data_IF_537041883999
#
_entry.id   IF_537041883999
#
_cell.length_a   1.000
_cell.length_b   1.000
_cell.length_c   1.000
_cell.angle_alpha   90.00
_cell.angle_beta   90.00
_cell.angle_gamma   90.00
#
_symmetry.space_group_name_H-M   'P 1'
#
loop_
_entity.id
_entity.type
_entity.pdbx_description
1 polymer ?
#
# COMPACT_ATOMS: atom_id res chain seq x y z
N UNK A 1 -0.05 -14.68 7.15
CA UNK A 1 -0.64 -16.05 6.27
C UNK A 1 -0.38 -17.04 7.14
N UNK A 2 -0.82 -18.28 7.40
CA UNK A 2 -0.69 -19.17 8.19
C UNK A 2 0.43 -19.95 6.96
N UNK A 3 1.27 -20.60 7.74
CA UNK A 3 2.68 -21.23 7.08
C UNK A 3 1.84 -22.87 6.86
N UNK A 4 1.45 -23.48 7.63
CA UNK A 4 0.99 -24.92 7.18
C UNK A 4 -0.51 -25.30 7.11
N UNK A 5 -1.66 -24.99 7.64
CA UNK A 5 -3.04 -24.57 7.16
C UNK A 5 -3.86 -23.82 7.30
N UNK A 6 -4.61 -23.83 6.97
CA UNK A 6 -5.79 -22.72 6.62
C UNK A 6 -5.66 -21.58 6.02
N UNK A 7 -4.81 -21.37 5.09
CA UNK A 7 -4.72 -20.68 4.03
C UNK A 7 -5.60 -20.13 3.70
N UNK A 8 -6.17 -20.48 2.70
CA UNK A 8 -7.47 -20.31 2.07
C UNK A 8 -8.52 -19.40 3.01
N UNK A 9 -9.21 -20.09 4.11
CA UNK A 9 -9.97 -19.51 5.29
C UNK A 9 -9.31 -18.40 5.65
N UNK A 10 -8.04 -17.88 5.95
CA UNK A 10 -7.26 -16.97 5.87
C UNK A 10 -7.25 -15.83 5.31
N UNK A 11 -7.16 -16.46 3.90
CA UNK A 11 -7.56 -14.92 2.74
C UNK A 11 -8.59 -14.81 2.59
N UNK A 12 -9.71 -15.72 2.58
CA UNK A 12 -11.34 -15.29 2.29
C UNK A 12 -11.65 -14.28 3.52
N UNK A 13 -10.93 -14.87 4.96
CA UNK A 13 -11.20 -13.74 6.02
C UNK A 13 -10.28 -12.54 5.74
N UNK A 14 -9.55 -12.16 5.40
CA UNK A 14 -8.87 -11.05 4.43
C UNK A 14 -9.92 -10.50 4.03
N UNK A 15 -9.85 -10.66 2.68
CA UNK A 15 -10.88 -10.41 1.77
C UNK A 15 -12.22 -9.56 1.99
N UNK A 16 -12.69 -10.59 2.95
CA UNK A 16 -14.19 -10.33 3.41
C UNK A 16 -14.57 -8.88 4.40
N UNK A 17 -12.88 -8.89 4.89
CA UNK A 17 -12.62 -8.06 5.90
C UNK A 17 -11.86 -6.40 5.81
N UNK A 18 -11.81 -6.17 4.18
CA UNK A 18 -10.81 -5.95 3.31
C UNK A 18 -11.09 -4.16 3.74
N UNK A 19 -12.13 -3.66 4.00
CA UNK A 19 -12.41 -2.38 4.35
C UNK A 19 -11.43 -2.27 5.92
N UNK A 20 -12.23 -3.28 7.34
CA UNK A 20 -11.11 -2.99 8.02
C UNK A 20 -9.83 -3.51 8.12
N UNK A 21 -9.19 -4.04 6.90
CA UNK A 21 -7.78 -3.86 6.45
C UNK A 21 -6.97 -2.77 5.84
N UNK A 22 -8.01 -2.13 5.50
CA UNK A 22 -7.74 -0.34 4.68
C UNK A 22 -7.60 0.28 5.75
N UNK A 23 -8.78 0.52 6.71
CA UNK A 23 -9.04 1.45 7.37
C UNK A 23 -7.65 1.00 9.06
N UNK A 24 -7.46 0.04 9.09
CA UNK A 24 -6.60 -0.15 9.80
C UNK A 24 -4.90 0.48 9.03
N UNK A 25 -4.75 0.02 8.20
CA UNK A 25 -3.58 0.59 7.63
C UNK A 25 -3.41 2.08 7.44
N UNK A 26 -4.28 2.80 7.11
CA UNK A 26 -4.82 4.13 7.34
C UNK A 26 -4.09 4.96 8.65
N UNK A 27 -4.39 3.99 9.59
CA UNK A 27 -4.16 4.51 10.78
C UNK A 27 -2.50 4.44 11.23
N UNK A 28 -2.07 3.09 10.91
CA UNK A 28 -0.96 2.94 11.75
C UNK A 28 0.52 3.59 10.65
N UNK A 29 -0.21 3.86 9.17
CA UNK A 29 0.52 4.17 8.56
C UNK A 29 0.59 6.07 8.16
N UNK A 30 -0.55 6.45 9.03
CA UNK A 30 -0.93 7.78 9.04
C UNK A 30 -1.13 8.45 7.00
N UNK A 31 -2.11 7.42 6.63
CA UNK A 31 -2.58 7.57 5.06
C UNK A 31 -4.16 8.29 5.18
N UNK A 32 -4.31 9.36 4.14
CA UNK A 32 -5.38 9.72 3.70
C UNK A 32 -6.38 8.64 3.42
N UNK A 33 -7.39 8.69 3.21
CA UNK A 33 -8.49 7.86 2.63
C UNK A 33 -8.78 7.90 1.06
N UNK A 34 -8.51 9.21 0.76
CA UNK A 34 -8.12 8.93 -0.72
C UNK A 34 -7.38 8.36 -1.57
N UNK A 35 -6.23 8.06 -0.64
CA UNK A 35 -4.80 7.40 -1.40
C UNK A 35 -5.14 6.31 -1.76
N UNK A 36 -6.44 5.17 -1.62
CA UNK A 36 -7.08 3.92 -1.28
C UNK A 36 -7.71 3.21 -2.32
N UNK A 37 -7.18 2.78 -2.76
CA UNK A 37 -8.21 2.09 -3.93
C UNK A 37 -9.69 1.93 -4.03
N UNK A 38 -10.36 1.50 -4.48
CA UNK A 38 -11.95 1.00 -4.73
C UNK A 38 -11.90 0.16 -3.86
N UNK A 39 -12.91 -0.23 -3.13
CA UNK A 39 -12.89 -1.51 -2.28
C UNK A 39 -12.99 -2.93 -2.45
N UNK A 40 -14.07 -2.74 -3.91
CA UNK A 40 -15.08 -3.92 -4.06
C UNK A 40 -13.85 -4.31 -5.53
N UNK A 41 -13.32 -3.42 -6.07
CA UNK A 41 -12.19 -3.53 -7.39
C UNK A 41 -11.07 -4.65 -6.92
N UNK A 42 -10.52 -4.06 -5.66
CA UNK A 42 -9.44 -4.58 -5.31
C UNK A 42 -9.74 -6.25 -4.59
N UNK A 43 -11.06 -5.93 -4.12
CA UNK A 43 -11.07 -7.33 -3.43
C UNK A 43 -11.53 -8.30 -4.87
N UNK A 44 -11.60 -7.95 -5.98
CA UNK A 44 -12.09 -9.12 -7.26
C UNK A 44 -10.42 -9.25 -7.52
N UNK A 45 -9.98 -7.99 -7.39
CA UNK A 45 -8.45 -8.12 -8.35
C UNK A 45 -7.78 -9.33 -7.22
N UNK A 46 -7.77 -9.07 -5.63
CA UNK A 46 -7.13 -9.84 -4.78
C UNK A 46 -7.43 -11.57 -4.55
N UNK A 47 -8.62 -11.57 -5.05
CA UNK A 47 -9.35 -13.29 -5.64
C UNK A 47 -8.37 -14.27 -6.13
N UNK A 48 -8.22 -12.95 -7.41
CA UNK A 48 -6.84 -14.02 -8.22
C UNK A 48 -5.61 -14.14 -7.64
N UNK A 49 -5.00 -13.90 -6.44
CA UNK A 49 -3.79 -14.04 -6.28
C UNK A 49 -3.44 -14.90 -4.90
N UNK A 50 -2.80 -15.87 -4.71
CA UNK A 50 -2.18 -16.07 -3.51
C UNK A 50 -1.18 -15.29 -2.26
N UNK A 51 -2.27 -14.78 -1.42
CA UNK A 51 -1.53 -14.24 -0.46
C UNK A 51 -0.50 -14.65 -0.17
N UNK A 52 -0.38 -15.46 0.62
CA UNK A 52 0.89 -16.44 1.31
C UNK A 52 2.46 -16.15 0.14
N UNK A 53 2.06 -15.94 -1.61
CA UNK A 53 3.41 -16.14 -2.07
C UNK A 53 3.77 -14.67 -1.79
N UNK A 54 2.98 -13.34 -1.44
CA UNK A 54 3.51 -12.31 -1.55
C UNK A 54 4.91 -11.64 -0.52
N UNK A 55 5.02 -10.77 -1.23
CA UNK A 55 6.68 -10.59 -1.00
C UNK A 55 6.41 -9.74 0.98
N UNK A 56 6.95 -9.82 2.13
CA UNK A 56 7.33 -9.13 3.17
C UNK A 56 7.70 -7.99 2.83
N UNK A 57 7.08 -7.00 3.37
CA UNK A 57 6.89 -5.27 3.86
C UNK A 57 8.67 -5.18 4.03
N UNK A 58 9.58 -4.64 2.85
CA UNK A 58 10.59 -4.36 3.06
C UNK A 58 10.39 -2.60 3.85
N UNK A 59 11.02 -2.65 4.91
CA UNK A 59 10.63 -1.03 4.95
C UNK A 59 11.94 0.09 4.68
N UNK A 60 12.99 -1.03 3.85
CA UNK A 60 13.84 0.15 3.15
C UNK A 60 13.11 0.84 1.62
N UNK A 61 12.83 0.03 0.96
CA UNK A 61 11.78 0.14 0.12
C UNK A 61 11.02 1.72 0.40
N UNK A 62 10.39 1.38 1.27
CA UNK A 62 8.80 2.43 1.63
C UNK A 62 9.91 3.51 1.99
N UNK A 63 11.24 3.44 2.49
CA UNK A 63 11.95 4.84 3.03
C UNK A 63 12.34 5.39 1.94
N UNK A 64 12.80 4.59 0.62
CA UNK A 64 13.44 5.05 -0.17
C UNK A 64 12.53 6.20 -1.08
N UNK A 65 10.74 5.78 -1.09
CA UNK A 65 9.98 6.24 -1.30
C UNK A 65 9.50 7.62 -0.73
N UNK A 66 9.76 7.61 0.71
CA UNK A 66 9.61 8.48 1.33
C UNK A 66 10.48 9.58 1.29
N UNK A 67 11.73 9.39 1.01
CA UNK A 67 13.06 10.04 1.19
C UNK A 67 13.34 10.52 -0.42
N UNK A 68 12.92 10.04 -1.32
CA UNK A 68 12.18 10.72 -2.76
C UNK A 68 11.52 11.26 -2.89
N UNK A 69 9.91 11.90 -1.59
CA UNK A 69 8.97 12.43 -2.28
C UNK A 69 9.39 13.96 -0.62
N UNK A 70 9.90 13.53 0.40
CA UNK A 70 10.68 14.62 1.15
C UNK A 70 11.70 15.35 0.96
N UNK A 71 13.11 14.78 0.21
CA UNK A 71 13.69 15.55 -0.17
C UNK A 71 14.19 15.70 -2.05
N UNK A 72 14.18 14.47 -2.75
CA UNK A 72 14.43 14.71 -4.16
C UNK A 72 13.64 15.27 -4.90
N UNK A 73 12.24 14.96 -4.72
CA UNK A 73 11.39 15.91 -5.70
C UNK A 73 11.28 17.11 -5.40
N UNK A 74 10.79 17.84 -4.30
CA UNK A 74 11.69 18.65 -3.91
C UNK A 74 12.83 20.08 -4.51
N UNK A 75 13.79 18.89 -4.38
CA UNK A 75 15.18 19.56 -4.63
C UNK A 75 15.13 19.28 -6.32
N UNK A 76 14.35 18.93 -6.70
CA UNK A 76 14.27 18.75 -8.13
C UNK A 76 13.66 19.83 -8.50
N UNK A 77 12.21 19.76 -7.61
CA UNK A 77 11.35 21.32 -8.06
C UNK A 77 12.25 22.58 -7.93
N UNK A 78 13.06 22.83 -7.18
CA UNK A 78 14.16 23.86 -7.52
C UNK A 78 15.11 24.32 -8.73
N UNK A 79 15.12 23.02 -9.18
CA UNK A 79 15.81 23.16 -10.57
C UNK A 79 15.42 23.79 -11.36
N UNK A 80 13.91 23.69 -12.08
CA UNK A 80 13.14 24.23 -12.62
C UNK A 80 13.08 25.64 -12.55
N UNK A 81 13.38 26.55 -13.36
CA UNK A 81 13.19 28.16 -13.05
C UNK A 81 11.75 28.18 -13.00
N UNK A 82 10.98 28.54 -12.59
CA UNK A 82 9.90 29.38 -12.63
C UNK A 82 9.48 29.84 -14.41
N UNK A 83 9.12 29.44 -15.06
CA UNK A 83 8.47 29.37 -16.99
C UNK A 83 7.58 30.77 -16.73
N UNK A 84 7.39 31.35 -15.50
CA UNK A 84 6.63 32.70 -15.24
C UNK A 84 7.81 33.52 -14.71
N UNK A 85 9.00 33.40 -14.91
CA UNK A 85 10.19 34.37 -14.40
C UNK A 85 10.78 34.79 -16.23
#
# INVERSE_FOLDING_TARGET
>A
MPTMMGKAKAQQKLIDNLEGEFAKVQREHHLPAGDFPYVEHFREALGGYSIDRFEKVKPKMIQAVDDMLGYDIPELLKNFRNPYE
#
